data_IF_707061680468
#
_entry.id   IF_707061680468
#
_cell.length_a   1.000
_cell.length_b   1.000
_cell.length_c   1.000
_cell.angle_alpha   90.00
_cell.angle_beta   90.00
_cell.angle_gamma   90.00
#
_symmetry.space_group_name_H-M   'P 1'
#
loop_
_entity.id
_entity.type
_entity.pdbx_description
1 polymer ?
#
# COMPACT_ATOMS: atom_id res chain seq x y z
N UNK A 1 -38.79 -28.49 -37.41
CA UNK A 1 -37.68 -27.36 -37.12
C UNK A 1 -37.52 -27.48 -35.99
N UNK A 2 -36.32 -27.79 -35.21
CA UNK A 2 -35.98 -27.44 -34.11
C UNK A 2 -35.24 -25.84 -33.68
N UNK A 3 -35.79 -24.92 -33.17
CA UNK A 3 -35.28 -23.42 -33.32
C UNK A 3 -34.16 -23.97 -32.04
N UNK A 4 -33.06 -23.41 -32.29
CA UNK A 4 -31.82 -23.58 -31.64
C UNK A 4 -32.49 -22.50 -30.67
N UNK A 5 -32.38 -22.97 -29.13
CA UNK A 5 -32.07 -22.16 -27.66
C UNK A 5 -30.67 -21.19 -27.78
N UNK A 6 -30.40 -20.55 -28.66
CA UNK A 6 -29.21 -19.64 -28.15
C UNK A 6 -29.31 -19.30 -27.11
N UNK A 7 -28.86 -20.10 -26.14
CA UNK A 7 -28.44 -20.29 -24.92
C UNK A 7 -27.29 -18.67 -24.42
N UNK A 8 -27.98 -17.71 -24.45
CA UNK A 8 -26.87 -16.58 -23.84
C UNK A 8 -25.96 -17.38 -22.80
N UNK A 9 -24.94 -16.82 -22.38
CA UNK A 9 -23.91 -17.27 -20.97
C UNK A 9 -24.74 -16.35 -20.00
N UNK A 10 -24.68 -17.20 -18.75
CA UNK A 10 -25.83 -16.65 -17.76
C UNK A 10 -26.07 -15.26 -17.14
N UNK A 11 -26.26 -14.25 -17.48
CA UNK A 11 -25.82 -12.97 -16.98
C UNK A 11 -25.11 -13.06 -16.31
N UNK A 12 -24.70 -13.73 -14.90
CA UNK A 12 -23.64 -13.83 -14.40
C UNK A 12 -22.44 -13.67 -14.78
N UNK A 13 -22.04 -14.39 -15.50
CA UNK A 13 -20.83 -14.88 -16.00
C UNK A 13 -20.12 -13.41 -16.79
N UNK A 14 -21.19 -12.47 -17.43
CA UNK A 14 -20.70 -11.04 -17.79
C UNK A 14 -20.35 -10.42 -16.57
N UNK A 15 -21.38 -10.42 -15.91
CA UNK A 15 -21.07 -9.40 -14.77
C UNK A 15 -19.73 -9.92 -13.86
N UNK A 16 -19.74 -11.05 -13.85
CA UNK A 16 -18.52 -11.82 -13.17
C UNK A 16 -17.34 -11.37 -13.45
N UNK A 17 -17.09 -11.55 -14.92
CA UNK A 17 -15.88 -11.13 -15.65
C UNK A 17 -15.61 -9.10 -15.24
N UNK A 18 -16.75 -8.57 -15.67
CA UNK A 18 -16.09 -7.28 -15.70
C UNK A 18 -16.45 -6.48 -13.78
N UNK A 19 -16.58 -7.29 -13.56
CA UNK A 19 -16.01 -7.14 -11.23
C UNK A 19 -14.72 -8.05 -11.71
N UNK A 20 -14.40 -8.78 -12.27
CA UNK A 20 -12.75 -9.00 -12.19
C UNK A 20 -11.91 -8.39 -12.72
N UNK A 21 -12.67 -7.81 -14.18
CA UNK A 21 -12.01 -6.15 -14.66
C UNK A 21 -11.53 -5.47 -13.38
N UNK A 22 -12.75 -4.99 -13.03
CA UNK A 22 -12.96 -3.81 -12.25
C UNK A 22 -11.98 -3.78 -10.95
N UNK A 23 -11.67 -5.53 -9.94
CA UNK A 23 -11.50 -5.90 -9.23
C UNK A 23 -9.18 -5.63 -9.70
N UNK A 24 -9.00 -6.04 -11.03
CA UNK A 24 -7.69 -6.19 -11.69
C UNK A 24 -7.47 -4.86 -11.91
N UNK A 25 -8.09 -4.09 -12.28
CA UNK A 25 -7.95 -2.49 -12.60
C UNK A 25 -7.33 -1.63 -11.48
N UNK A 26 -7.62 -2.35 -10.29
CA UNK A 26 -7.80 -1.58 -8.89
C UNK A 26 -9.16 -0.41 -9.09
N UNK A 27 -9.90 -0.37 -10.19
CA UNK A 27 -10.99 0.50 -10.13
C UNK A 27 -11.95 0.32 -8.76
N UNK A 28 -12.20 -0.88 -8.77
CA UNK A 28 -12.91 -1.19 -7.47
C UNK A 28 -12.53 -0.86 -6.01
N UNK A 29 -11.36 -0.96 -5.78
CA UNK A 29 -10.36 -0.15 -4.46
C UNK A 29 -10.78 1.28 -4.36
N UNK A 30 -10.60 1.99 -5.58
CA UNK A 30 -10.52 3.13 -5.51
C UNK A 30 -12.37 3.87 -5.43
N UNK A 31 -13.29 3.20 -6.26
CA UNK A 31 -15.04 3.50 -5.70
C UNK A 31 -14.83 3.42 -4.34
N UNK A 32 -14.22 2.60 -3.69
CA UNK A 32 -14.29 1.80 -1.98
C UNK A 32 -13.90 3.38 -1.38
N UNK A 33 -12.30 3.81 -1.96
CA UNK A 33 -11.76 4.49 -0.99
C UNK A 33 -12.53 6.07 -0.92
N UNK A 34 -12.73 6.58 -2.36
CA UNK A 34 -13.78 7.79 -2.84
C UNK A 34 -15.32 7.20 -1.80
N UNK A 35 -15.75 6.73 -1.49
CA UNK A 35 -16.86 6.69 -1.04
C UNK A 35 -16.18 6.45 0.60
N UNK A 36 -15.58 5.94 0.92
CA UNK A 36 -14.89 6.20 2.67
C UNK A 36 -15.03 7.41 2.83
N UNK A 37 -13.59 8.29 2.09
CA UNK A 37 -13.66 9.87 2.54
C UNK A 37 -14.09 10.70 1.40
N UNK A 38 -15.78 10.21 1.30
CA UNK A 38 -16.84 10.86 1.37
C UNK A 38 -17.90 10.78 2.28
N UNK A 39 -17.57 9.64 3.20
CA UNK A 39 -18.26 9.42 4.37
C UNK A 39 -17.83 9.81 5.39
N UNK A 40 -16.68 10.02 5.96
CA UNK A 40 -15.87 10.27 6.58
C UNK A 40 -15.83 11.96 6.65
N UNK A 41 -15.87 12.79 5.61
CA UNK A 41 -16.18 14.19 5.34
C UNK A 41 -17.04 14.37 6.14
N UNK A 42 -16.64 14.96 7.55
CA UNK A 42 -17.64 15.64 8.60
C UNK A 42 -18.53 17.11 8.10
N UNK A 43 -17.75 17.70 7.14
CA UNK A 43 -18.63 19.14 6.29
C UNK A 43 -19.08 17.82 4.66
N UNK A 44 -20.83 17.63 5.05
CA UNK A 44 -20.90 17.06 3.82
C UNK A 44 -20.89 17.73 2.04
N UNK A 45 -19.63 17.27 1.46
CA UNK A 45 -20.03 18.18 0.08
C UNK A 45 -21.28 18.86 -0.32
N UNK A 46 -21.83 20.17 -0.88
CA UNK A 46 -22.72 20.51 -1.20
C UNK A 46 -23.07 19.94 -2.70
N UNK A 47 -22.20 19.33 -3.36
CA UNK A 47 -22.47 18.30 -4.76
C UNK A 47 -21.18 17.30 -4.19
N UNK A 48 -21.69 16.60 -3.96
CA UNK A 48 -21.24 14.72 -3.51
C UNK A 48 -20.68 14.26 -4.51
N UNK A 49 -21.25 14.58 -6.29
CA UNK A 49 -20.82 13.77 -7.50
C UNK A 49 -19.40 14.79 -7.54
N UNK A 50 -19.27 15.93 -7.73
CA UNK A 50 -17.91 16.75 -7.96
C UNK A 50 -16.80 16.48 -7.15
N UNK A 51 -17.25 16.43 -5.74
CA UNK A 51 -16.34 15.71 -4.90
C UNK A 51 -15.92 14.50 -5.49
N UNK A 52 -16.97 13.35 -5.38
CA UNK A 52 -16.33 12.25 -6.37
C UNK A 52 -15.47 12.01 -7.45
N UNK A 53 -15.80 13.11 -7.95
CA UNK A 53 -15.34 13.19 -9.36
C UNK A 53 -13.60 13.92 -9.52
N UNK A 54 -13.33 14.35 -8.59
CA UNK A 54 -12.77 15.24 -8.40
C UNK A 54 -11.13 14.24 -7.36
N UNK A 55 -11.58 12.78 -6.67
CA UNK A 55 -10.97 11.99 -5.95
C UNK A 55 -10.60 11.00 -7.30
N UNK A 56 -11.13 10.88 -8.35
CA UNK A 56 -10.97 9.99 -9.65
C UNK A 56 -10.08 10.76 -10.58
N UNK A 57 -9.88 12.16 -10.63
CA UNK A 57 -9.00 12.65 -11.57
C UNK A 57 -7.62 11.95 -11.38
N UNK A 58 -7.32 11.61 -12.99
CA UNK A 58 -5.95 10.77 -12.93
C UNK A 58 -4.99 11.65 -12.90
N UNK A 59 -4.71 12.80 -12.52
CA UNK A 59 -3.82 13.49 -12.36
C UNK A 59 -3.46 13.84 -11.14
N UNK A 60 -4.41 13.89 -10.43
CA UNK A 60 -3.89 13.68 -9.02
C UNK A 60 -4.00 12.72 -8.33
N UNK A 61 -4.03 11.55 -9.03
CA UNK A 61 -3.83 9.83 -8.66
C UNK A 61 -2.42 9.72 -9.14
N UNK A 62 -1.68 10.28 -10.16
CA UNK A 62 -0.35 9.98 -10.71
C UNK A 62 0.35 10.42 -9.50
N UNK A 63 -0.18 11.93 -9.34
CA UNK A 63 0.65 12.54 -8.20
C UNK A 63 0.61 11.71 -7.09
N UNK A 64 -0.35 11.36 -6.21
CA UNK A 64 -0.51 10.85 -5.35
C UNK A 64 0.36 9.85 -5.11
N UNK A 65 0.30 8.56 -6.14
CA UNK A 65 1.00 7.52 -6.41
C UNK A 65 2.51 7.28 -6.02
N UNK A 66 2.65 8.65 -6.97
CA UNK A 66 4.10 8.91 -6.96
C UNK A 66 4.98 9.77 -6.06
N UNK A 67 4.33 10.23 -4.83
CA UNK A 67 4.44 10.73 -3.68
C UNK A 67 4.96 9.71 -3.11
N UNK A 68 3.42 8.34 -2.78
CA UNK A 68 3.50 7.36 -1.75
C UNK A 68 4.43 6.46 -2.03
N UNK A 69 5.21 6.77 -3.51
CA UNK A 69 6.27 5.83 -3.97
C UNK A 69 7.75 6.12 -2.95
N UNK A 70 7.56 7.17 -2.85
CA UNK A 70 8.89 7.97 -2.90
C UNK A 70 9.44 7.97 -1.32
N UNK A 71 7.86 8.45 -0.17
CA UNK A 71 7.78 7.98 0.84
C UNK A 71 8.13 6.23 1.38
N UNK A 72 7.64 5.71 0.33
CA UNK A 72 8.20 4.42 1.13
C UNK A 72 9.40 4.28 0.55
N UNK A 73 10.30 4.45 -0.75
CA UNK A 73 11.37 4.02 -0.79
C UNK A 73 12.40 5.18 0.32
N UNK A 74 11.72 6.03 0.67
CA UNK A 74 12.38 7.03 2.19
C UNK A 74 12.42 5.95 2.98
N UNK A 75 11.23 5.41 3.69
CA UNK A 75 10.94 4.64 5.06
C UNK A 75 12.15 3.49 4.47
N UNK A 76 12.17 2.68 3.50
CA UNK A 76 13.11 1.49 3.15
C UNK A 76 14.33 2.02 3.67
N UNK A 77 14.82 3.34 2.97
CA UNK A 77 16.13 3.53 3.47
C UNK A 77 16.89 4.16 4.88
N UNK A 78 15.51 4.23 5.28
CA UNK A 78 16.00 5.06 6.84
C UNK A 78 16.05 3.25 7.60
N UNK A 79 15.12 2.98 7.30
CA UNK A 79 15.02 1.19 7.77
C UNK A 79 16.63 0.39 7.40
N UNK A 80 16.95 0.41 6.10
CA UNK A 80 18.22 -0.02 5.91
C UNK A 80 19.53 0.66 6.67
N UNK A 81 19.15 2.07 6.79
CA UNK A 81 20.57 2.67 7.55
C UNK A 81 20.45 2.30 9.29
N UNK A 82 19.08 2.57 9.68
CA UNK A 82 19.08 2.36 11.12
C UNK A 82 19.73 0.72 11.37
N UNK A 83 19.02 0.12 10.73
CA UNK A 83 19.95 -1.80 10.59
C UNK A 83 21.33 -1.58 10.68
N UNK A 84 21.72 -1.19 9.65
CA UNK A 84 23.52 -0.85 9.65
C UNK A 84 23.70 -0.94 10.73
N UNK A 85 23.32 0.92 12.07
CA UNK A 85 23.75 1.50 12.86
C UNK A 85 23.80 0.52 14.15
N UNK A 86 22.39 -0.41 14.30
CA UNK A 86 22.36 -1.09 15.15
C UNK A 86 23.25 -2.11 15.29
N UNK A 87 23.16 -2.66 14.02
CA UNK A 87 24.48 -3.98 13.88
C UNK A 87 25.63 -3.36 14.50
N UNK A 88 26.18 -2.73 13.46
CA UNK A 88 27.21 -1.76 14.16
C UNK A 88 27.79 -1.80 15.46
N UNK A 89 26.58 -0.94 16.21
CA UNK A 89 26.40 -0.53 17.90
C UNK A 89 26.60 -2.21 18.58
N UNK A 90 25.88 -3.06 17.91
CA UNK A 90 25.72 -4.76 18.52
C UNK A 90 26.93 -5.25 18.18
N UNK A 91 27.95 -4.87 17.64
CA UNK A 91 29.26 -5.66 17.28
C UNK A 91 30.33 -4.57 17.99
N UNK A 92 29.99 -3.46 18.60
CA UNK A 92 30.77 -2.96 19.22
C UNK A 92 30.38 -3.06 20.69
N UNK A 93 29.12 -3.39 21.15
CA UNK A 93 29.21 -3.74 22.41
C UNK A 93 29.43 -5.14 22.68
N UNK A 94 29.19 -6.02 21.47
CA UNK A 94 30.00 -7.84 22.00
C UNK A 94 31.58 -7.54 22.06
N UNK A 95 32.49 -6.27 21.08
CA UNK A 95 33.79 -6.19 21.29
C UNK A 95 34.14 -5.77 22.75
N UNK A 96 33.61 -4.38 23.14
CA UNK A 96 33.58 -4.12 24.15
C UNK A 96 33.56 -4.70 25.50
N UNK A 97 32.33 -5.68 25.04
CA UNK A 97 32.40 -6.84 26.84
C UNK A 97 33.57 -7.81 26.38
N UNK A 98 34.22 -7.82 25.49
CA UNK A 98 35.23 -8.57 25.22
C UNK A 98 36.52 -8.43 25.90
N UNK A 99 36.56 -7.01 24.79
CA UNK A 99 37.89 -6.37 25.60
C UNK A 99 38.19 -6.21 26.86
N UNK A 100 36.63 -6.12 27.90
CA UNK A 100 36.75 -5.98 29.50
C UNK A 100 37.08 -7.12 29.83
N UNK A 101 36.66 -7.95 29.23
CA UNK A 101 36.60 -9.45 29.91
C UNK A 101 38.26 -9.99 29.50
N UNK A 102 39.02 -9.70 29.03
CA UNK A 102 40.52 -9.65 28.26
C UNK A 102 41.40 -9.05 29.32
N UNK A 103 40.86 -7.85 29.80
CA UNK A 103 41.29 -6.79 30.37
C UNK A 103 41.44 -6.87 31.91
N UNK A 104 40.20 -8.00 32.56
CA UNK A 104 39.99 -8.61 33.96
C UNK A 104 40.51 -9.67 34.13
N UNK A 105 41.33 -10.20 33.64
CA UNK A 105 42.35 -11.47 34.17
C UNK A 105 43.72 -11.24 34.49
N UNK A 106 43.71 -10.79 35.87
CA UNK A 106 45.48 -10.64 35.99
C UNK A 106 45.71 -11.97 36.50
N UNK A 107 46.85 -12.30 36.09
CA UNK A 107 47.75 -13.30 36.34
C UNK A 107 47.94 -13.02 37.63
N UNK A 108 47.36 -14.16 38.58
CA UNK A 108 48.28 -14.98 39.45
C UNK A 108 47.51 -16.33 40.28
#
# INVERSE_FOLDING_TARGET
>A
MPSECETFPPVDSKKEEFRKYMEKSGLLERLTLALVSLFEEQERPENAIAYFKSRFDPENWEASNDAMKQELEQVRRQLEELQIEHNLLKMQMAKGVVEEAIVAEPEQ
#
